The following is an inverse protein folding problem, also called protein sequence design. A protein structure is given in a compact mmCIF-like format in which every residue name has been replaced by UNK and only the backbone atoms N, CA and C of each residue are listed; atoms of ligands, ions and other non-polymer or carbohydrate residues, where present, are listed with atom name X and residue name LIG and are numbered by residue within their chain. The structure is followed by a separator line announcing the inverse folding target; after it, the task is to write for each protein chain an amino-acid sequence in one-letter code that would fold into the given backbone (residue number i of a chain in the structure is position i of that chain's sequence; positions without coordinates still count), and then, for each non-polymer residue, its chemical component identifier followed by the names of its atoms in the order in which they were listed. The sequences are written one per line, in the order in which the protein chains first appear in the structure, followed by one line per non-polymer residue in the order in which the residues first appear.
data_IF_126413738134
#
_entry.id   IF_126413738134
#
_cell.length_a   1.000
_cell.length_b   1.000
_cell.length_c   1.000
_cell.angle_alpha   90.00
_cell.angle_beta   90.00
_cell.angle_gamma   90.00
#
_symmetry.space_group_name_H-M   'P 1'
#
loop_
_entity.id
_entity.type
_entity.pdbx_description
1 polymer ?
#
# COMPACT_ATOMS: atom_id res chain seq x y z
N UNK A 1 2.33 15.52 15.17
CA UNK A 1 2.49 15.27 16.54
C UNK A 1 1.47 13.42 16.23
N UNK A 2 1.29 12.06 16.82
CA UNK A 2 2.76 11.76 17.37
C UNK A 2 3.23 10.89 16.46
N UNK A 3 4.41 10.80 15.98
CA UNK A 3 5.43 9.88 15.28
C UNK A 3 5.44 8.17 15.70
N UNK A 4 4.22 8.12 16.31
CA UNK A 4 4.36 6.97 16.69
C UNK A 4 3.90 5.57 16.11
N UNK A 5 4.74 5.21 15.08
CA UNK A 5 4.77 3.73 14.68
C UNK A 5 3.99 3.34 13.09
N UNK A 6 4.38 3.68 12.47
CA UNK A 6 4.20 3.10 11.44
C UNK A 6 5.27 2.44 10.75
N UNK A 7 5.17 1.07 11.84
CA UNK A 7 6.44 0.10 11.17
C UNK A 7 7.39 0.26 11.93
N UNK A 8 7.90 -0.37 12.67
CA UNK A 8 8.73 -0.29 13.49
C UNK A 8 10.36 -1.01 13.30
N UNK A 9 11.08 0.11 11.98
CA UNK A 9 11.91 -0.41 11.72
C UNK A 9 13.05 -0.16 13.01
N UNK A 10 13.36 -1.93 13.34
CA UNK A 10 14.26 -1.99 14.71
C UNK A 10 13.68 -2.94 16.09
N UNK A 11 12.30 -3.73 15.75
CA UNK A 11 12.39 -4.48 16.47
C UNK A 11 12.19 -5.85 15.76
N UNK A 12 13.26 -6.72 16.90
CA UNK A 12 13.57 -8.44 16.68
C UNK A 12 12.55 -9.28 16.66
N UNK A 13 10.98 -8.88 17.10
CA UNK A 13 9.98 -9.45 17.27
C UNK A 13 8.35 -9.21 16.25
N UNK A 14 9.09 -7.85 15.11
CA UNK A 14 8.05 -7.59 13.96
C UNK A 14 8.24 -8.57 13.45
N UNK A 15 7.49 -9.65 12.96
CA UNK A 15 7.09 -10.53 11.76
C UNK A 15 6.22 -10.21 10.41
N UNK A 16 6.21 -9.49 9.88
CA UNK A 16 5.35 -8.69 8.65
C UNK A 16 4.26 -10.27 8.13
N UNK A 17 3.43 -9.67 7.57
CA UNK A 17 2.31 -10.53 7.59
C UNK A 17 2.49 -11.21 6.56
N UNK A 18 2.04 -12.32 6.01
CA UNK A 18 2.22 -13.24 4.93
C UNK A 18 1.61 -12.44 3.74
N UNK A 19 0.42 -11.75 3.76
CA UNK A 19 0.11 -11.05 2.31
C UNK A 19 1.63 -9.77 1.98
N UNK A 20 1.85 -9.34 3.10
CA UNK A 20 2.77 -8.90 2.91
C UNK A 20 4.34 -8.92 1.99
N UNK A 21 4.75 -9.86 2.74
CA UNK A 21 5.31 -11.19 2.13
C UNK A 21 5.46 -11.21 0.61
N UNK A 22 4.15 -11.80 0.33
CA UNK A 22 3.86 -12.48 -0.76
C UNK A 22 3.55 -11.22 -1.83
N UNK A 23 3.70 -10.01 -1.54
CA UNK A 23 3.98 -8.65 -2.53
C UNK A 23 4.79 -8.62 -3.45
N UNK A 24 5.43 -8.19 -4.00
CA UNK A 24 6.46 -7.84 -5.32
C UNK A 24 6.93 -6.65 -4.09
N UNK A 25 5.88 -5.59 -4.14
CA UNK A 25 6.14 -4.18 -3.54
C UNK A 25 6.05 -4.39 -2.56
N UNK A 26 5.85 -5.23 -1.58
CA UNK A 26 6.00 -5.33 0.10
C UNK A 26 4.74 -4.24 0.76
N UNK A 27 3.74 -3.78 0.25
CA UNK A 27 2.68 -3.01 0.53
C UNK A 27 1.82 -3.61 1.57
N UNK A 28 1.88 -2.66 2.71
CA UNK A 28 1.31 -2.68 4.25
C UNK A 28 -0.24 -3.25 4.21
N UNK A 29 -0.24 -4.11 3.53
CA UNK A 29 -1.77 -4.64 3.60
C UNK A 29 -2.52 -4.64 4.81
N UNK A 30 -2.31 -5.07 6.17
CA UNK A 30 -2.78 -5.00 6.91
C UNK A 30 -3.01 -3.87 7.62
N UNK A 31 -1.77 -2.56 7.59
CA UNK A 31 -1.89 -1.43 7.98
C UNK A 31 -3.59 -0.41 7.55
N UNK A 32 -3.18 -0.83 6.39
CA UNK A 32 -4.21 0.24 5.17
C UNK A 32 -5.29 -0.82 5.65
N UNK A 33 -6.19 -1.47 5.47
CA UNK A 33 -6.73 -2.87 5.89
C UNK A 33 -7.84 -2.18 7.42
N UNK A 34 -6.97 -2.20 8.25
CA UNK A 34 -7.16 -1.29 9.63
C UNK A 34 -7.37 -0.20 9.56
N UNK A 35 -6.88 0.92 9.08
CA UNK A 35 -7.61 2.37 8.26
C UNK A 35 -8.48 2.66 7.77
N UNK A 36 -9.14 1.40 6.77
CA UNK A 36 -10.29 1.70 6.06
C UNK A 36 -11.48 0.93 7.09
N UNK A 37 -10.95 -0.09 7.80
CA UNK A 37 -11.98 -0.32 8.81
C UNK A 37 -12.46 0.63 10.03
N UNK A 38 -11.78 1.59 9.99
CA UNK A 38 -11.93 3.29 11.33
C UNK A 38 -12.60 3.69 10.35
N UNK A 39 -12.57 3.81 8.99
CA UNK A 39 -12.91 4.96 8.39
C UNK A 39 -12.01 6.20 7.94
N UNK A 40 -10.98 5.97 8.17
CA UNK A 40 -9.62 6.42 7.73
C UNK A 40 -8.72 6.58 6.57
N UNK A 41 -9.85 6.98 5.50
CA UNK A 41 -9.22 6.43 4.13
C UNK A 41 -7.98 7.58 3.93
N UNK A 42 -7.75 8.35 3.81
CA UNK A 42 -6.93 9.02 3.51
C UNK A 42 -5.23 8.48 4.23
N UNK A 43 -5.00 7.87 5.24
CA UNK A 43 -4.02 7.18 6.04
C UNK A 43 -3.84 5.76 5.49
N UNK A 44 -4.88 5.16 4.99
CA UNK A 44 -4.97 4.21 3.72
C UNK A 44 -4.77 4.19 2.75
N UNK A 45 -4.74 5.54 1.96
CA UNK A 45 -4.16 6.07 0.62
C UNK A 45 -2.90 5.97 1.01
N UNK A 46 -2.38 7.17 1.99
CA UNK A 46 -0.91 6.94 2.40
C UNK A 46 -0.18 5.56 2.40
N UNK A 47 -0.96 4.83 3.57
CA UNK A 47 0.11 3.09 3.22
C UNK A 47 -0.25 2.27 2.20
N UNK A 48 -1.28 2.39 1.29
CA UNK A 48 -1.38 2.42 -0.77
C UNK A 48 -0.57 2.25 -1.10
N UNK A 49 0.04 3.69 -0.95
CA UNK A 49 0.84 4.61 -1.80
C UNK A 49 2.04 4.73 -1.87
N UNK A 50 2.61 4.81 -0.44
CA UNK A 50 4.06 4.66 0.28
C UNK A 50 5.26 3.70 -0.75
N UNK A 51 4.55 2.52 -1.17
CA UNK A 51 5.89 1.79 -1.95
C UNK A 51 4.95 1.59 -3.03
N UNK A 52 4.15 1.69 -3.77
CA UNK A 52 4.01 1.62 -5.38
C UNK A 52 2.88 2.98 -5.29
N UNK A 53 3.49 3.63 -6.50
CA UNK A 53 3.03 4.79 -7.27
C UNK A 53 2.04 4.25 -8.50
N UNK A 54 1.85 3.29 -8.74
CA UNK A 54 0.89 1.96 -9.46
C UNK A 54 -0.43 1.66 -8.81
N UNK A 55 -0.70 2.28 -7.76
CA UNK A 55 -1.60 1.43 -6.91
C UNK A 55 -3.16 1.29 -7.30
N UNK A 56 -3.10 2.26 -8.17
CA UNK A 56 -4.86 2.53 -8.91
C UNK A 56 -4.65 1.11 -10.20
N UNK A 57 -3.93 0.99 -10.65
CA UNK A 57 -3.72 0.05 -11.91
C UNK A 57 -3.79 -0.82 -11.32
N UNK A 58 -2.59 -1.56 -9.95
CA UNK A 58 -2.56 -3.16 -9.49
C UNK A 58 -3.78 -3.03 -8.51
N UNK A 59 -4.59 -2.30 -8.21
CA UNK A 59 -5.97 -2.50 -7.88
C UNK A 59 -7.06 -3.00 -8.65
N UNK A 60 -6.94 -2.84 -10.39
CA UNK A 60 -7.58 -3.53 -10.85
C UNK A 60 -6.99 -4.97 -11.73
N UNK A 61 -5.49 -5.14 -11.85
CA UNK A 61 -4.93 -5.66 -12.94
C UNK A 61 -4.00 -7.05 -12.33
N UNK A 62 -3.80 -6.81 -10.64
CA UNK A 62 -2.98 -7.72 -10.14
C UNK A 62 -3.46 -8.43 -9.71
N UNK A 63 -2.12 -9.93 -10.05
CA UNK A 63 -2.99 -10.96 -9.72
C UNK A 63 -3.08 -11.51 -8.33
N UNK A 64 -2.40 -10.45 -7.20
CA UNK A 64 -3.55 -10.25 -6.05
C UNK A 64 -2.65 -11.66 -5.53
N UNK A 65 -1.12 -12.38 -5.41
CA UNK A 65 -0.41 -13.10 -4.37
C UNK A 65 -0.82 -12.92 -3.54
N UNK A 66 -0.89 -11.80 -2.49
CA UNK A 66 -0.84 -11.58 -1.31
C UNK A 66 -2.29 -12.17 -0.78
N UNK A 67 -3.72 -12.44 -1.96
CA UNK A 67 -5.07 -13.24 -1.08
C UNK A 67 -4.67 -14.51 -1.02
N UNK A 68 -3.83 -15.40 -1.47
CA UNK A 68 -3.96 -17.01 -1.60
C UNK A 68 -3.17 -17.04 -0.15
N UNK A 69 -1.74 -16.05 0.18
CA UNK A 69 -0.84 -16.21 1.07
C UNK A 69 -1.87 -15.53 2.52
N UNK A 70 -2.52 -15.19 2.47
CA UNK A 70 -3.66 -14.78 3.41
C UNK A 70 -3.79 -15.79 4.34
N UNK A 71 -3.63 -15.33 5.95
CA UNK A 71 -3.73 -16.39 6.83
C UNK A 71 -5.25 -16.30 7.08
N UNK A 72 -6.20 -15.53 6.65
CA UNK A 72 -7.99 -16.02 7.06
C UNK A 72 -8.12 -16.86 5.84
N UNK A 73 -7.61 -17.55 4.73
CA UNK A 73 -7.46 -18.56 3.95
C UNK A 73 -8.07 -20.17 4.23
N UNK A 74 -7.16 -19.77 5.56
CA UNK A 74 -7.54 -21.29 6.45
C UNK A 74 -8.47 -21.02 7.20
N UNK A 75 -9.70 -20.17 7.48
CA UNK A 75 -10.60 -19.95 8.48
C UNK A 75 -12.06 -19.25 7.18
N UNK A 76 -12.32 -18.44 6.93
CA UNK A 76 -13.08 -17.84 6.08
C UNK A 76 -13.21 -17.37 4.93
N UNK A 77 -11.92 -17.50 4.53
CA UNK A 77 -11.59 -17.24 2.78
C UNK A 77 -10.61 -15.81 3.29
N UNK A 78 -10.05 -15.94 2.17
CA UNK A 78 -8.75 -14.75 1.92
C UNK A 78 -9.75 -13.39 2.22
N UNK A 79 -8.89 -12.04 2.39
CA UNK A 79 -9.11 -10.86 2.32
C UNK A 79 -9.55 -10.51 1.08
N UNK A 80 -10.00 -10.06 0.86
CA UNK A 80 -10.28 -9.47 -0.63
C UNK A 80 -9.07 -7.85 -0.51
N UNK A 81 -8.05 -8.41 -0.57
CA UNK A 81 -6.87 -6.94 -0.60
C UNK A 81 -6.89 -6.61 -1.85
N UNK A 82 -6.90 -7.11 -3.03
CA UNK A 82 -6.79 -6.35 -3.99
C UNK A 82 -8.36 -5.20 -4.44
N UNK A 83 -9.33 -5.68 -4.14
CA UNK A 83 -10.57 -4.82 -4.21
C UNK A 83 -10.13 -3.56 -3.03
N UNK A 84 -10.40 -4.10 -1.65
CA UNK A 84 -10.33 -2.86 -0.87
C UNK A 84 -9.30 -1.48 -1.41
N UNK A 85 -8.01 -2.10 -1.29
CA UNK A 85 -6.90 -1.28 -2.49
C UNK A 85 -7.71 -0.58 -3.57
N UNK A 86 -8.31 -0.89 -4.59
CA UNK A 86 -8.95 -0.72 -5.47
C UNK A 86 -10.30 0.58 -4.83
N UNK A 87 -11.01 0.33 -3.95
CA UNK A 87 -11.52 1.09 -2.98
C UNK A 87 -11.29 2.34 -2.57
N UNK A 88 -10.40 2.21 -1.89
CA UNK A 88 -9.69 3.22 -1.48
C UNK A 88 -8.89 4.19 -2.75
N UNK A 89 -8.61 3.31 -4.00
CA UNK A 89 -7.88 4.80 -4.67
C UNK A 89 -8.53 4.92 -5.48
N UNK A 90 -10.19 4.31 -6.11
CA UNK A 90 -11.38 5.28 -6.86
C UNK A 90 -11.60 6.30 -5.84
N UNK A 91 -11.90 6.80 -4.19
CA UNK A 91 -12.66 7.53 -3.52
C UNK A 91 -11.81 8.80 -3.44
N UNK A 92 -9.88 8.25 -3.46
CA UNK A 92 -9.19 9.59 -3.22
C UNK A 92 -8.07 9.77 -4.47
N UNK A 93 -7.67 9.07 -5.20
CA UNK A 93 -6.65 8.60 -5.86
C UNK A 93 -6.90 9.63 -7.37
N UNK A 94 -7.82 9.79 -7.78
CA UNK A 94 -8.72 11.06 -8.54
C UNK A 94 -8.08 12.58 -8.38
N UNK A 95 -8.26 12.62 -7.02
CA UNK A 95 -8.15 13.97 -6.13
C UNK A 95 -6.55 14.35 -6.00
N UNK A 96 -5.81 13.43 -5.70
CA UNK A 96 -4.58 13.25 -5.08
C UNK A 96 -3.66 13.66 -5.86
N UNK A 97 -2.31 14.88 -5.33
CA UNK A 97 -1.70 15.72 -6.00
C UNK A 97 -0.29 15.63 -5.19
N UNK A 98 1.04 14.67 -5.62
CA UNK A 98 1.93 14.91 -5.17
C UNK A 98 2.81 16.35 -4.98
N UNK A 99 3.11 16.92 -3.79
CA UNK A 99 4.39 17.58 -3.82
C UNK A 99 4.81 17.52 -4.63
N UNK A 100 5.76 18.71 -5.07
CA UNK A 100 6.95 18.57 -5.82
C UNK A 100 8.39 18.63 -5.06
N UNK A 101 8.99 17.60 -5.37
CA UNK A 101 9.97 17.36 -4.62
C UNK A 101 11.03 18.12 -4.74
N UNK A 102 11.55 18.43 -3.93
CA UNK A 102 12.74 19.58 -3.91
C UNK A 102 13.55 19.32 -4.86
N UNK A 103 14.11 20.21 -5.59
CA UNK A 103 15.60 20.03 -6.99
C UNK A 103 16.98 20.54 -5.90
N UNK A 104 17.49 19.14 -5.79
CA UNK A 104 19.22 18.55 -5.13
C UNK A 104 19.93 18.70 -6.43
N UNK A 105 19.59 18.91 -7.07
CA UNK A 105 20.76 18.35 -8.23
C UNK A 105 20.49 19.10 -9.38
N UNK A 106 21.70 19.89 -10.20
CA UNK A 106 21.53 20.33 -11.25
C UNK A 106 21.50 19.20 -12.80
N UNK A 107 21.81 18.44 -12.88
CA UNK A 107 22.18 16.91 -13.84
C UNK A 107 20.21 17.47 -13.87
N UNK A 108 20.50 16.51 -15.26
CA UNK A 108 19.37 16.19 -16.34
C UNK A 108 18.92 14.79 -16.32
N UNK A 109 17.28 14.15 -16.24
CA UNK A 109 17.21 12.54 -16.32
C UNK A 109 16.28 12.58 -17.06
N UNK A 110 16.86 11.95 -18.37
CA UNK A 110 15.83 11.47 -19.35
C UNK A 110 15.28 10.11 -19.13
N UNK A 111 14.22 9.72 -19.82
CA UNK A 111 13.44 8.33 -19.38
C UNK A 111 12.77 8.08 -20.94
N UNK A 112 13.23 6.77 -21.53
CA UNK A 112 12.30 6.26 -22.21
C UNK A 112 11.39 4.96 -22.16
N UNK A 113 10.13 5.19 -22.65
CA UNK A 113 8.83 4.86 -22.50
C UNK A 113 8.22 5.53 -21.26
N UNK A 114 7.26 5.33 -21.24
CA UNK A 114 5.86 5.40 -20.35
C UNK A 114 5.01 4.52 -20.26
#
# INVERSE_FOLDING_TARGET
MPTEQIGVAGDKHYVPAPCQIACPVGTDAPSYIGYIWNGQFEEAFEAITATNPFSSICGRVCDAPCEPACRRTASDGAIQIRNLKRFVMEKLGASWKPEAAAITREQSIGIVGA
#
